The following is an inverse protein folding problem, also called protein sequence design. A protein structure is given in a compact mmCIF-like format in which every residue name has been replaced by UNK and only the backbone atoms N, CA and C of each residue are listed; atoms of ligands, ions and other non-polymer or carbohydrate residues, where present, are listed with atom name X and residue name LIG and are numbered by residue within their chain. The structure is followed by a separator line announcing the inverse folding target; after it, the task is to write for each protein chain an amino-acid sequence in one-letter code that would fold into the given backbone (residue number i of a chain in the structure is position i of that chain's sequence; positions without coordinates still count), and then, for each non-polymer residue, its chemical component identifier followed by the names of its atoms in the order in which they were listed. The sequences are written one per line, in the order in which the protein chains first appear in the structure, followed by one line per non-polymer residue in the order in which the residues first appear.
data_IF_343436110766
#
_entry.id   IF_343436110766
#
_cell.length_a   1.000
_cell.length_b   1.000
_cell.length_c   1.000
_cell.angle_alpha   90.00
_cell.angle_beta   90.00
_cell.angle_gamma   90.00
#
_symmetry.space_group_name_H-M   'P 1'
#
loop_
_entity.id
_entity.type
_entity.pdbx_description
1 polymer ?
#
# COMPACT_ATOMS: atom_id res chain seq x y z
N UNK A 1 -44.17 12.51 -4.88
CA UNK A 1 -42.87 11.41 -5.10
C UNK A 1 -43.90 10.24 -6.24
N UNK A 2 -43.25 10.13 -6.91
CA UNK A 2 -43.89 9.61 -8.20
C UNK A 2 -44.05 8.23 -8.01
N UNK A 3 -45.33 7.55 -7.96
CA UNK A 3 -45.83 5.69 -7.54
C UNK A 3 -45.29 5.60 -8.91
N UNK A 4 -44.38 4.37 -9.19
CA UNK A 4 -43.87 3.51 -10.05
C UNK A 4 -44.50 2.65 -9.72
N UNK A 5 -45.44 1.86 -10.43
CA UNK A 5 -46.47 0.91 -10.58
C UNK A 5 -45.50 -0.31 -11.48
N UNK A 6 -45.26 -1.22 -10.19
CA UNK A 6 -44.53 -2.56 -10.11
C UNK A 6 -45.10 -3.45 -10.90
N UNK A 7 -44.82 -4.12 -11.99
CA UNK A 7 -45.65 -5.37 -12.11
C UNK A 7 -44.77 -6.85 -11.88
N UNK A 8 -45.74 -7.47 -10.79
CA UNK A 8 -45.05 -9.33 -10.56
C UNK A 8 -45.51 -9.74 -11.10
N UNK A 9 -45.25 -11.08 -11.87
CA UNK A 9 -45.75 -11.89 -12.94
C UNK A 9 -45.54 -13.22 -11.69
N UNK A 10 -46.88 -13.70 -11.86
CA UNK A 10 -46.93 -14.88 -10.34
C UNK A 10 -47.79 -15.91 -11.45
N UNK A 11 -47.40 -17.37 -11.29
CA UNK A 11 -48.00 -18.32 -11.92
C UNK A 11 -49.32 -18.77 -11.46
N UNK A 12 -50.05 -19.38 -12.05
CA UNK A 12 -51.42 -19.66 -11.31
C UNK A 12 -51.74 -20.54 -10.16
N UNK A 13 -50.84 -21.38 -10.13
CA UNK A 13 -50.57 -22.03 -7.99
C UNK A 13 -50.73 -20.82 -7.53
N UNK A 14 -49.38 -20.40 -7.87
CA UNK A 14 -49.48 -19.16 -6.43
C UNK A 14 -50.17 -18.40 -6.38
N UNK A 15 -50.85 -17.71 -7.19
CA UNK A 15 -52.28 -16.94 -7.14
C UNK A 15 -53.31 -17.56 -6.79
N UNK A 16 -53.34 -18.64 -6.68
CA UNK A 16 -54.47 -19.15 -6.03
C UNK A 16 -53.94 -19.31 -4.22
N UNK A 17 -53.01 -20.27 -4.23
CA UNK A 17 -52.13 -20.10 -2.76
C UNK A 17 -52.10 -18.56 -2.05
N UNK A 18 -51.99 -17.41 -2.42
CA UNK A 18 -51.84 -15.96 -2.41
C UNK A 18 -53.41 -15.82 -2.06
N UNK A 19 -54.40 -16.26 -2.83
CA UNK A 19 -55.97 -15.90 -2.68
C UNK A 19 -56.43 -15.86 -1.82
N UNK A 20 -56.04 -17.84 -1.20
CA UNK A 20 -56.20 -18.71 -0.29
C UNK A 20 -55.61 -17.90 1.21
N UNK A 21 -54.68 -17.48 1.53
CA UNK A 21 -54.13 -17.13 2.50
C UNK A 21 -54.23 -15.80 2.62
N UNK A 22 -54.79 -14.92 1.87
CA UNK A 22 -55.50 -13.74 2.13
C UNK A 22 -56.76 -13.44 2.57
N UNK A 23 -57.42 -14.64 2.18
CA UNK A 23 -59.09 -14.67 2.85
C UNK A 23 -59.22 -15.46 4.52
N UNK A 24 -58.22 -16.37 4.83
CA UNK A 24 -58.12 -17.00 6.09
C UNK A 24 -57.56 -16.19 6.98
N UNK A 25 -57.44 -14.16 6.75
CA UNK A 25 -56.73 -13.42 7.37
C UNK A 25 -57.75 -12.54 6.91
N UNK A 26 -59.07 -12.50 6.60
CA UNK A 26 -60.05 -11.42 5.82
C UNK A 26 -59.21 -10.45 5.57
N UNK A 27 -58.74 -10.57 3.80
CA UNK A 27 -57.62 -9.59 3.49
C UNK A 27 -57.82 -9.47 2.34
N UNK A 28 -57.47 -8.49 1.44
CA UNK A 28 -56.97 -8.74 -0.10
C UNK A 28 -56.11 -9.30 -0.42
N UNK A 29 -55.56 -10.03 -1.55
CA UNK A 29 -53.85 -10.26 -1.77
C UNK A 29 -53.20 -9.39 -2.46
N UNK A 30 -54.17 -8.01 -2.71
CA UNK A 30 -52.69 -6.99 -2.88
C UNK A 30 -52.43 -6.43 -1.63
N UNK A 31 -53.01 -6.20 -0.52
CA UNK A 31 -52.92 -5.74 0.95
C UNK A 31 -51.77 -7.08 1.33
N UNK A 32 -51.71 -8.15 1.38
CA UNK A 32 -50.97 -9.25 1.99
C UNK A 32 -49.65 -9.25 0.85
N UNK A 33 -49.90 -8.87 -0.58
CA UNK A 33 -48.73 -9.17 -1.03
C UNK A 33 -47.81 -7.38 -0.15
N UNK A 34 -48.26 -6.47 -0.53
CA UNK A 34 -48.24 -5.27 0.03
C UNK A 34 -47.29 -5.08 1.56
N UNK A 35 -47.86 -6.08 2.11
CA UNK A 35 -47.57 -6.22 3.31
C UNK A 35 -45.92 -6.99 3.93
N UNK A 36 -45.95 -8.20 3.22
CA UNK A 36 -45.07 -9.01 3.01
C UNK A 36 -43.60 -8.30 2.40
N UNK A 37 -44.17 -7.38 1.53
CA UNK A 37 -42.74 -6.89 1.25
C UNK A 37 -42.22 -5.84 1.82
N UNK A 38 -42.73 -5.19 2.81
CA UNK A 38 -42.49 -4.27 3.44
C UNK A 38 -42.10 -5.24 4.89
N UNK A 39 -42.74 -6.02 5.57
CA UNK A 39 -41.71 -6.92 6.80
C UNK A 39 -40.64 -7.33 5.71
N UNK A 40 -40.21 -7.63 5.03
CA UNK A 40 -39.40 -8.28 4.14
C UNK A 40 -38.27 -7.47 4.23
N UNK A 41 -38.52 -6.21 3.56
CA UNK A 41 -37.68 -5.30 3.87
C UNK A 41 -37.44 -4.87 5.45
N UNK A 42 -38.27 -4.73 5.99
CA UNK A 42 -37.88 -4.30 7.39
C UNK A 42 -37.14 -5.17 8.02
N UNK A 43 -37.48 -6.33 7.78
CA UNK A 43 -35.87 -7.54 8.26
C UNK A 43 -34.59 -7.48 7.65
N UNK A 44 -34.82 -7.64 5.72
CA UNK A 44 -33.46 -6.84 5.75
C UNK A 44 -32.97 -5.71 5.95
N UNK A 45 -33.51 -4.79 6.80
CA UNK A 45 -32.44 -3.43 6.96
C UNK A 45 -32.51 -3.44 8.69
N UNK A 46 -33.17 -4.39 9.31
CA UNK A 46 -32.05 -5.18 10.62
C UNK A 46 -31.38 -6.12 10.62
N UNK A 47 -30.87 -6.18 9.92
CA UNK A 47 -29.59 -7.13 9.09
C UNK A 47 -29.89 -8.57 9.05
N UNK A 48 -31.52 -9.44 8.75
CA UNK A 48 -31.10 -10.86 8.42
C UNK A 48 -30.55 -10.97 6.83
N UNK A 49 -30.18 -12.58 7.37
CA UNK A 49 -29.66 -12.69 6.06
C UNK A 49 -30.86 -13.19 5.12
N UNK A 50 -30.36 -13.33 3.84
CA UNK A 50 -31.85 -13.83 3.18
C UNK A 50 -32.01 -15.49 3.26
N UNK A 51 -30.70 -16.35 3.92
CA UNK A 51 -31.36 -17.92 4.23
C UNK A 51 -32.02 -17.61 5.69
N UNK A 52 -32.32 -16.82 6.31
CA UNK A 52 -33.33 -16.86 8.00
C UNK A 52 -34.45 -16.55 7.13
N UNK A 53 -34.57 -15.77 6.48
CA UNK A 53 -35.96 -15.28 5.81
C UNK A 53 -36.83 -16.40 4.88
N UNK A 54 -35.68 -17.30 4.12
CA UNK A 54 -36.25 -18.49 3.71
C UNK A 54 -36.75 -20.04 4.04
N UNK A 55 -36.84 -19.83 5.76
CA UNK A 55 -37.42 -20.74 6.86
C UNK A 55 -36.58 -21.67 6.18
N UNK A 56 -34.78 -21.94 6.22
CA UNK A 56 -34.60 -23.20 6.45
C UNK A 56 -33.98 -23.48 7.66
N UNK A 57 -35.15 -23.37 8.42
CA UNK A 57 -34.89 -24.10 9.67
C UNK A 57 -34.61 -25.46 9.86
N UNK A 58 -34.22 -26.03 9.26
CA UNK A 58 -34.86 -27.99 9.05
C UNK A 58 -35.17 -28.43 10.63
N UNK A 59 -36.16 -28.81 11.07
CA UNK A 59 -37.00 -29.36 11.79
C UNK A 59 -36.25 -30.55 12.24
N UNK A 60 -35.32 -30.99 13.06
CA UNK A 60 -34.86 -32.03 13.88
C UNK A 60 -33.95 -31.25 15.05
N UNK A 61 -35.01 -31.45 16.27
CA UNK A 61 -34.09 -31.32 17.55
C UNK A 61 -34.98 -31.71 18.80
N UNK A 62 -35.86 -33.02 18.47
CA UNK A 62 -35.88 -33.43 20.15
C UNK A 62 -34.74 -34.43 19.93
N UNK A 63 -33.55 -33.88 20.37
CA UNK A 63 -32.54 -34.57 21.15
C UNK A 63 -31.49 -33.18 21.53
N UNK A 64 -31.06 -33.36 22.76
CA UNK A 64 -30.39 -32.08 23.25
C UNK A 64 -28.97 -32.66 23.50
N UNK A 65 -28.24 -32.36 21.42
CA UNK A 65 -27.21 -31.71 21.65
C UNK A 65 -27.52 -30.14 22.03
N UNK A 66 -26.42 -29.94 23.15
CA UNK A 66 -25.74 -28.51 22.67
C UNK A 66 -25.24 -28.34 21.63
N UNK A 67 -26.17 -27.97 20.46
CA UNK A 67 -25.27 -27.27 19.13
C UNK A 67 -24.87 -26.50 19.69
N UNK A 68 -23.70 -25.90 20.34
CA UNK A 68 -22.37 -25.04 20.37
C UNK A 68 -22.68 -23.89 19.15
N UNK A 69 -23.49 -22.87 19.35
CA UNK A 69 -23.23 -21.93 17.96
C UNK A 69 -22.03 -22.39 17.72
N UNK A 70 -22.00 -23.05 16.35
CA UNK A 70 -20.76 -23.38 15.23
C UNK A 70 -21.14 -21.93 15.00
N UNK A 71 -20.67 -20.97 15.49
CA UNK A 71 -19.65 -19.79 15.03
C UNK A 71 -18.08 -20.72 14.83
N UNK A 72 -18.76 -21.05 13.67
CA UNK A 72 -17.12 -22.26 13.08
C UNK A 72 -16.54 -21.15 12.30
N UNK A 73 -15.54 -21.02 12.94
CA UNK A 73 -14.64 -19.78 12.54
C UNK A 73 -14.32 -19.31 11.24
N UNK A 74 -15.69 -18.47 10.85
CA UNK A 74 -15.68 -18.27 9.81
C UNK A 74 -14.38 -17.67 8.61
N UNK A 75 -13.51 -18.80 8.50
CA UNK A 75 -11.75 -18.15 7.98
C UNK A 75 -11.73 -17.19 7.23
N UNK A 76 -10.86 -15.91 7.81
CA UNK A 76 -10.73 -14.91 6.61
C UNK A 76 -12.36 -13.97 6.73
N UNK A 77 -13.11 -13.87 7.47
CA UNK A 77 -13.94 -13.17 7.50
C UNK A 77 -13.37 -11.53 7.67
N UNK A 78 -12.69 -11.34 8.39
CA UNK A 78 -12.24 -9.92 9.23
C UNK A 78 -11.37 -9.33 8.19
N UNK A 79 -10.56 -10.66 7.41
CA UNK A 79 -9.96 -10.19 5.78
C UNK A 79 -10.11 -9.90 4.44
N UNK A 80 -11.96 -10.46 4.78
CA UNK A 80 -12.98 -10.23 3.46
C UNK A 80 -13.15 -8.69 3.88
N UNK A 81 -13.53 -8.15 5.14
CA UNK A 81 -14.58 -7.15 5.25
C UNK A 81 -12.94 -5.84 5.24
N UNK A 82 -11.83 -6.53 5.71
CA UNK A 82 -10.90 -5.30 5.50
C UNK A 82 -10.58 -4.87 4.08
N UNK A 83 -10.73 -5.77 3.06
CA UNK A 83 -10.66 -5.34 1.64
C UNK A 83 -11.42 -4.50 1.31
N UNK A 84 -11.21 -2.87 0.72
CA UNK A 84 -12.03 -1.86 0.18
C UNK A 84 -12.14 -2.58 -1.23
N UNK A 85 -13.91 -2.27 -1.60
CA UNK A 85 -13.47 -2.37 -3.11
C UNK A 85 -13.26 -1.69 -4.06
N UNK A 86 -12.77 -2.17 -5.31
CA UNK A 86 -12.33 -1.63 -6.27
C UNK A 86 -12.30 -1.12 -7.31
N UNK A 87 -12.13 0.65 -6.97
CA UNK A 87 -12.85 1.20 -8.31
C UNK A 87 -12.30 0.51 -9.52
N UNK A 88 -12.40 0.92 -11.08
CA UNK A 88 -12.53 0.41 -12.21
C UNK A 88 -10.98 1.26 -12.05
N UNK A 89 -10.47 2.44 -11.73
CA UNK A 89 -9.03 3.07 -12.16
C UNK A 89 -7.95 2.13 -11.06
N UNK A 90 -8.50 1.45 -10.36
CA UNK A 90 -7.62 0.68 -8.89
C UNK A 90 -7.18 -0.91 -9.19
N UNK A 91 -8.57 -1.06 -10.08
CA UNK A 91 -8.07 -2.66 -10.75
C UNK A 91 -6.84 -2.56 -11.76
N UNK A 92 -7.44 -1.30 -12.32
CA UNK A 92 -6.20 -1.38 -13.63
C UNK A 92 -4.95 -0.81 -13.23
N UNK A 93 -4.67 -0.51 -11.98
CA UNK A 93 -2.76 -0.44 -11.35
C UNK A 93 -3.01 -1.79 -11.10
N UNK A 94 -4.10 -2.86 -10.17
CA UNK A 94 -3.47 -3.50 -9.84
C UNK A 94 -3.37 -5.07 -10.81
N UNK A 95 -3.86 -4.81 -11.82
CA UNK A 95 -3.97 -5.72 -12.94
C UNK A 95 -2.32 -5.45 -14.01
N UNK A 96 -1.86 -4.13 -13.75
CA UNK A 96 -0.64 -3.89 -14.20
C UNK A 96 0.75 -4.35 -13.09
N UNK A 97 0.42 -4.59 -11.56
CA UNK A 97 1.63 -4.94 -10.80
C UNK A 97 2.92 -6.10 -11.81
N UNK A 98 2.40 -7.14 -12.00
CA UNK A 98 3.29 -7.79 -12.86
C UNK A 98 3.10 -8.22 -13.89
N UNK A 99 2.44 -7.15 -14.81
CA UNK A 99 2.27 -7.29 -16.19
C UNK A 99 4.00 -7.63 -17.16
N UNK A 100 3.85 -8.54 -17.87
CA UNK A 100 5.24 -8.65 -18.60
C UNK A 100 5.73 -7.97 -19.22
N UNK A 101 7.15 -6.89 -18.90
CA UNK A 101 7.82 -6.27 -19.64
C UNK A 101 7.87 -6.28 -20.54
N UNK A 102 7.85 -7.53 -21.84
CA UNK A 102 7.33 -7.33 -23.23
C UNK A 102 5.85 -6.59 -23.62
N UNK A 103 5.10 -6.60 -22.64
CA UNK A 103 4.22 -5.95 -22.85
C UNK A 103 3.99 -4.88 -23.07
N UNK A 104 4.55 -3.89 -21.92
CA UNK A 104 4.40 -2.77 -21.00
C UNK A 104 5.46 -1.88 -22.09
N UNK A 105 6.68 -2.36 -22.17
CA UNK A 105 7.74 -1.51 -23.02
C UNK A 105 7.66 -0.63 -24.50
N UNK A 106 6.91 -1.59 -25.57
CA UNK A 106 6.73 -1.23 -26.42
C UNK A 106 5.53 -0.10 -26.60
N UNK A 107 4.64 -0.09 -25.56
CA UNK A 107 3.42 0.29 -25.06
C UNK A 107 3.69 2.19 -25.04
N UNK A 108 4.89 1.97 -23.66
CA UNK A 108 5.72 3.26 -23.29
C UNK A 108 6.50 3.63 -24.53
N UNK A 109 7.17 3.03 -25.03
CA UNK A 109 8.04 3.91 -26.07
C UNK A 109 7.50 4.67 -26.62
N UNK A 110 6.09 4.19 -27.33
CA UNK A 110 5.35 5.24 -28.34
C UNK A 110 4.52 5.90 -27.32
N UNK A 111 4.38 6.00 -26.36
CA UNK A 111 3.67 6.70 -25.59
C UNK A 111 4.90 8.38 -25.48
N UNK A 112 6.42 7.61 -24.95
CA UNK A 112 7.68 8.73 -24.78
C UNK A 112 8.17 9.36 -26.02
N UNK A 113 7.51 8.85 -26.98
CA UNK A 113 8.16 8.84 -28.71
C UNK A 113 8.21 10.49 -28.82
N UNK A 114 9.37 11.42 -28.65
CA UNK A 114 9.62 12.67 -29.09
C UNK A 114 9.70 12.96 -30.43
N UNK A 115 9.07 14.32 -31.45
CA UNK A 115 9.59 14.75 -32.43
C UNK A 115 11.24 14.89 -32.27
N UNK A 116 11.40 14.95 -33.47
CA UNK A 116 12.98 15.14 -34.09
C UNK A 116 13.86 16.33 -33.59
N UNK A 117 12.94 17.58 -33.66
CA UNK A 117 13.51 18.90 -32.87
C UNK A 117 13.42 18.73 -31.16
N UNK A 118 12.31 18.40 -30.79
CA UNK A 118 12.17 18.18 -29.29
C UNK A 118 13.24 17.27 -28.77
N UNK A 119 13.49 16.24 -29.57
CA UNK A 119 14.93 15.20 -29.06
C UNK A 119 15.85 15.98 -29.36
N UNK A 120 16.16 16.56 -30.53
CA UNK A 120 17.59 17.44 -30.40
C UNK A 120 17.74 18.23 -29.67
N UNK A 121 17.05 19.30 -29.17
CA UNK A 121 16.76 20.46 -28.11
C UNK A 121 17.34 19.63 -26.91
N UNK A 122 16.09 18.60 -26.53
CA UNK A 122 16.28 18.02 -25.13
C UNK A 122 17.76 17.44 -24.93
N UNK A 123 18.51 17.31 -25.91
CA UNK A 123 19.51 16.35 -26.25
C UNK A 123 20.83 17.58 -25.86
N UNK A 124 20.39 18.02 -26.49
CA UNK A 124 21.27 19.82 -26.10
C UNK A 124 21.23 20.45 -24.96
N UNK A 125 20.35 20.19 -24.34
CA UNK A 125 19.73 21.33 -22.55
C UNK A 125 20.46 20.05 -22.02
N UNK A 126 20.38 18.64 -22.11
CA UNK A 126 21.36 17.44 -21.46
C UNK A 126 22.42 17.76 -21.23
N UNK A 127 23.20 17.75 -22.63
CA UNK A 127 24.71 17.91 -22.80
C UNK A 127 25.07 19.53 -22.09
N UNK A 128 24.44 20.01 -22.12
CA UNK A 128 24.89 21.56 -21.41
C UNK A 128 24.44 21.80 -20.06
N UNK A 129 23.65 20.78 -19.44
CA UNK A 129 23.96 20.79 -17.88
C UNK A 129 24.63 19.67 -17.25
N UNK A 130 24.76 18.69 -18.09
CA UNK A 130 26.52 17.94 -17.81
C UNK A 130 27.23 18.28 -17.94
N UNK A 131 27.56 18.85 -18.82
CA UNK A 131 29.01 19.70 -19.19
C UNK A 131 29.07 20.79 -18.11
N UNK A 132 27.98 21.73 -17.52
CA UNK A 132 28.27 22.35 -16.23
C UNK A 132 28.20 22.01 -15.55
N UNK A 133 27.97 20.67 -15.05
CA UNK A 133 28.35 19.92 -13.94
C UNK A 133 29.52 19.48 -14.02
N UNK A 134 29.77 18.98 -15.07
CA UNK A 134 31.54 18.60 -15.06
C UNK A 134 32.59 19.60 -14.84
N UNK A 135 32.54 20.44 -15.84
CA UNK A 135 33.25 21.52 -15.75
C UNK A 135 32.77 22.58 -14.62
N UNK A 136 31.85 22.58 -13.86
CA UNK A 136 32.09 23.14 -12.27
C UNK A 136 32.73 22.42 -11.54
N UNK A 137 34.29 22.44 -12.08
CA UNK A 137 35.58 22.35 -11.08
C UNK A 137 35.20 22.58 -9.52
N UNK A 138 34.74 21.46 -8.60
CA UNK A 138 34.34 22.15 -7.39
C UNK A 138 34.24 23.43 -7.30
N UNK A 139 33.04 24.32 -7.40
CA UNK A 139 33.32 25.90 -7.25
C UNK A 139 33.29 25.99 -5.77
N UNK A 140 33.98 26.14 -5.31
CA UNK A 140 34.59 26.58 -4.07
C UNK A 140 33.51 26.37 -3.04
N UNK A 141 33.48 25.05 -2.42
CA UNK A 141 32.37 25.06 -1.85
C UNK A 141 32.45 23.77 -1.19
N UNK A 142 31.78 23.52 0.24
CA UNK A 142 31.47 22.46 1.08
C UNK A 142 31.68 21.01 0.27
N UNK A 143 30.79 21.31 -0.43
CA UNK A 143 29.47 19.92 -1.57
C UNK A 143 30.86 19.87 -2.30
N UNK A 144 31.95 20.18 -2.89
CA UNK A 144 32.48 19.76 -3.72
C UNK A 144 33.92 18.60 -2.90
N UNK A 145 33.96 19.71 -1.27
CA UNK A 145 35.50 19.00 -0.73
C UNK A 145 34.72 17.79 -0.57
N UNK A 146 32.99 17.66 0.29
CA UNK A 146 32.86 16.62 0.89
C UNK A 146 32.85 15.19 -0.33
N UNK A 147 32.12 15.58 -1.89
CA UNK A 147 32.47 14.75 -3.25
C UNK A 147 33.83 14.11 -3.34
N UNK A 148 34.52 14.98 -3.60
CA UNK A 148 36.02 14.64 -3.18
C UNK A 148 36.43 13.36 -2.58
N UNK A 149 36.32 14.05 -1.39
CA UNK A 149 36.31 12.90 0.00
C UNK A 149 35.58 12.16 -0.34
N UNK A 150 34.77 12.00 -0.48
CA UNK A 150 33.69 10.83 -0.68
C UNK A 150 33.80 9.68 -1.96
N UNK A 151 34.45 10.43 -3.26
CA UNK A 151 35.02 9.73 -4.12
C UNK A 151 36.38 8.79 -3.75
N UNK A 152 37.35 9.97 -2.62
CA UNK A 152 38.75 9.21 -2.67
C UNK A 152 38.38 8.16 -1.32
N UNK A 153 37.55 8.23 -0.28
CA UNK A 153 37.25 7.60 0.39
C UNK A 153 35.45 7.06 -0.12
N UNK A 154 35.67 6.34 -0.67
CA UNK A 154 34.30 5.33 -1.32
C UNK A 154 33.31 5.60 -0.03
N UNK A 155 32.22 6.18 0.04
CA UNK A 155 31.31 5.91 1.10
C UNK A 155 30.73 4.67 1.14
N UNK A 156 30.72 3.57 0.49
CA UNK A 156 30.06 2.61 0.46
C UNK A 156 31.48 1.42 1.54
N UNK A 157 32.51 2.16 1.35
CA UNK A 157 33.75 1.62 1.84
C UNK A 157 33.69 2.05 3.75
N UNK A 158 34.26 0.35 4.51
CA UNK A 158 34.44 0.52 6.33
C UNK A 158 34.74 1.81 6.40
N UNK A 159 36.33 2.70 5.86
CA UNK A 159 37.12 3.63 6.16
C UNK A 159 36.09 4.99 5.94
N UNK A 160 35.21 5.20 4.88
CA UNK A 160 34.31 6.15 4.59
C UNK A 160 33.68 6.46 5.30
N UNK A 161 32.73 5.69 5.83
CA UNK A 161 31.93 5.34 7.04
C UNK A 161 32.81 6.15 8.78
N UNK A 162 33.65 5.22 8.68
CA UNK A 162 34.47 5.88 9.84
C UNK A 162 35.00 7.14 9.57
N UNK A 163 35.33 7.48 8.59
CA UNK A 163 35.68 8.96 8.76
C UNK A 163 34.77 9.81 8.81
N UNK A 164 33.44 9.72 8.04
CA UNK A 164 32.14 10.77 8.57
C UNK A 164 31.63 10.29 10.35
N UNK A 165 31.64 9.16 10.49
CA UNK A 165 31.28 9.07 11.76
C UNK A 165 32.13 9.88 12.89
N UNK A 166 33.06 9.54 12.53
CA UNK A 166 34.64 11.01 13.25
C UNK A 166 34.26 12.34 13.20
N UNK A 167 34.06 12.75 11.79
CA UNK A 167 33.44 14.10 11.97
C UNK A 167 32.59 14.07 12.75
N UNK A 168 31.42 14.02 12.71
CA UNK A 168 30.15 14.24 13.44
C UNK A 168 30.34 14.24 14.64
N UNK A 169 31.22 12.94 15.31
CA UNK A 169 31.62 13.20 16.57
C UNK A 169 32.44 14.33 17.28
N UNK A 170 33.44 14.93 16.51
CA UNK A 170 33.89 15.76 16.49
C UNK A 170 33.47 16.97 16.63
N UNK A 171 32.34 17.22 15.26
CA UNK A 171 31.36 18.69 15.27
C UNK A 171 30.42 18.35 16.70
N UNK A 172 30.25 17.20 17.52
CA UNK A 172 29.67 17.08 18.97
C UNK A 172 30.25 18.18 19.71
N UNK A 173 31.74 18.64 19.81
CA UNK A 173 32.33 19.11 20.41
C UNK A 173 32.48 20.35 20.48
N UNK A 174 31.77 21.54 21.40
CA UNK A 174 31.52 23.19 21.31
C UNK A 174 32.96 23.82 21.14
N UNK A 175 33.86 23.39 21.95
CA UNK A 175 35.41 23.78 22.30
C UNK A 175 36.14 23.58 20.89
N UNK A 176 36.47 24.76 20.22
CA UNK A 176 37.27 24.50 19.24
C UNK A 176 38.56 24.04 19.71
N UNK A 177 39.42 24.37 20.85
CA UNK A 177 40.81 24.62 21.10
C UNK A 177 40.76 23.01 21.26
N UNK A 178 39.57 22.49 22.53
CA UNK A 178 39.62 21.13 23.07
C UNK A 178 39.84 19.95 21.69
N UNK A 179 38.93 20.43 20.76
CA UNK A 179 38.67 19.65 19.53
C UNK A 179 39.97 19.70 18.39
N UNK A 180 40.73 20.80 18.72
CA UNK A 180 42.23 21.18 17.12
C UNK A 180 42.54 19.84 17.99
N UNK A 181 43.01 20.02 19.57
CA UNK A 181 43.93 19.46 20.77
C UNK A 181 43.67 17.65 20.53
N UNK A 182 42.43 17.45 20.51
CA UNK A 182 42.43 15.66 20.44
C UNK A 182 42.73 15.12 18.96
N UNK A 183 42.65 16.31 17.56
CA UNK A 183 42.78 15.89 16.29
C UNK A 183 43.84 15.37 16.57
N UNK A 184 45.25 16.22 17.05
CA UNK A 184 46.34 16.38 17.17
C UNK A 184 46.98 15.60 18.15
N UNK A 185 46.44 15.07 18.84
CA UNK A 185 46.49 13.90 20.27
C UNK A 185 46.43 12.82 20.01
N UNK A 186 45.48 12.15 19.05
CA UNK A 186 44.71 11.36 19.34
C UNK A 186 44.36 10.57 18.05
N UNK A 187 44.49 11.42 16.51
CA UNK A 187 44.21 10.90 15.20
C UNK A 187 45.54 11.12 13.91
N UNK A 188 46.18 12.31 14.69
CA UNK A 188 47.26 12.57 13.80
C UNK A 188 48.23 11.45 14.19
N UNK A 189 48.43 10.59 14.96
CA UNK A 189 49.40 9.73 15.59
C UNK A 189 48.93 8.29 15.56
N UNK A 190 47.57 8.32 15.00
CA UNK A 190 47.16 6.62 14.64
C UNK A 190 47.94 5.89 13.78
N UNK A 191 48.37 5.14 13.85
CA UNK A 191 49.30 4.05 12.51
C UNK A 191 48.13 3.46 12.22
N UNK A 192 46.94 4.26 10.99
CA UNK A 192 45.60 3.22 10.75
C UNK A 192 46.12 1.88 9.74
N UNK A 193 47.22 1.86 9.15
CA UNK A 193 47.85 0.84 8.74
C UNK A 193 47.37 -0.83 9.36
N UNK A 194 47.28 -1.10 10.72
CA UNK A 194 47.06 -2.58 10.85
C UNK A 194 45.19 -2.41 11.44
N UNK A 195 44.48 -2.10 11.77
CA UNK A 195 43.37 -1.96 12.68
C UNK A 195 42.23 -1.81 11.92
N UNK A 196 42.09 -1.98 10.87
CA UNK A 196 40.72 -2.73 9.86
C UNK A 196 40.04 -4.06 10.36
N UNK A 197 40.29 -4.14 11.61
CA UNK A 197 40.29 -5.87 12.11
C UNK A 197 40.01 -6.03 13.15
N UNK A 198 39.02 -6.59 14.02
CA UNK A 198 38.60 -6.60 15.72
C UNK A 198 38.14 -5.33 16.51
N UNK A 199 37.38 -5.23 16.49
CA UNK A 199 36.43 -4.87 17.67
C UNK A 199 35.19 -4.95 17.42
N UNK A 200 34.34 -5.32 18.45
CA UNK A 200 32.71 -5.51 18.24
C UNK A 200 31.93 -3.90 18.91
N UNK A 201 31.18 -3.38 18.63
CA UNK A 201 30.20 -2.59 19.03
C UNK A 201 30.01 -1.67 18.72
N UNK A 202 30.11 -1.15 17.18
CA UNK A 202 29.49 0.51 16.42
C UNK A 202 28.58 0.40 15.19
N UNK A 203 29.32 -1.37 15.01
CA UNK A 203 28.27 -1.78 13.54
C UNK A 203 26.67 -1.83 13.56
N UNK A 204 26.32 -1.39 14.51
CA UNK A 204 24.36 -1.66 14.02
C UNK A 204 23.90 -1.14 13.10
N UNK A 205 24.23 0.58 12.54
CA UNK A 205 23.50 1.15 11.78
C UNK A 205 24.78 1.20 10.82
N UNK A 206 25.54 0.69 10.73
CA UNK A 206 26.15 1.03 9.00
C UNK A 206 25.66 0.57 7.82
N UNK A 207 24.63 -0.24 8.33
CA UNK A 207 23.85 -0.79 6.57
C UNK A 207 22.91 0.32 6.01
N UNK A 208 22.21 1.25 7.36
CA UNK A 208 21.23 2.63 7.23
C UNK A 208 21.84 3.72 6.20
N UNK A 209 23.10 3.81 6.43
CA UNK A 209 23.76 5.02 5.97
C UNK A 209 24.15 5.33 4.70
N UNK A 210 24.25 3.59 4.15
CA UNK A 210 25.53 3.65 2.67
C UNK A 210 24.52 3.79 1.72
N UNK A 211 23.49 3.78 1.70
CA UNK A 211 21.99 3.78 0.55
C UNK A 211 22.20 5.83 -0.04
#
# INVERSE_FOLDING_TARGET
MATTTLGVKLDDPTRERLKAAAHSIDRTPHWLIKQAIFNYLEKLESGATLLELNGATGKDSEDRGELAEDAGLQCFLDFAESIQPQSVLRAAITSAYRRPEQEVVPMLLEQARLTAPVAEATNKLAASIAEKLRNQKSAGGRAGIVQGLLQEFSLSSQEGVALMCLAEALLRIPDKGTRDALIRDKISNGNWQPHLGNSPSLFVNAATWGL
#
